data_IF_826930754467
#
_entry.id   IF_826930754467
#
_cell.length_a   1.000
_cell.length_b   1.000
_cell.length_c   1.000
_cell.angle_alpha   90.00
_cell.angle_beta   90.00
_cell.angle_gamma   90.00
#
_symmetry.space_group_name_H-M   'P 1'
#
loop_
_entity.id
_entity.type
_entity.pdbx_description
1 polymer ?
#
# COMPACT_ATOMS: atom_id res chain seq x y z
N UNK A 1 -14.99 -12.61 1.05
CA UNK A 1 -14.05 -13.90 0.38
C UNK A 1 -13.13 -13.52 -0.26
N UNK A 2 -12.08 -13.97 -0.32
CA UNK A 2 -10.46 -13.60 -0.84
C UNK A 2 -10.11 -14.55 -1.87
N UNK A 3 -10.31 -14.36 -3.09
CA UNK A 3 -9.86 -15.57 -4.20
C UNK A 3 -8.62 -15.18 -4.79
N UNK A 4 -7.73 -16.54 -4.78
CA UNK A 4 -6.74 -16.70 -5.53
C UNK A 4 -6.59 -16.41 -6.57
N UNK A 5 -6.05 -15.38 -7.43
CA UNK A 5 -5.49 -14.57 -8.50
C UNK A 5 -6.75 -13.62 -9.02
N UNK A 6 -7.34 -13.02 -7.99
CA UNK A 6 -8.11 -11.93 -8.63
C UNK A 6 -7.33 -11.04 -7.35
N UNK A 7 -7.78 -9.83 -7.98
CA UNK A 7 -6.93 -8.16 -7.86
C UNK A 7 -8.37 -8.51 -5.89
N UNK A 8 -7.52 -7.39 -4.74
CA UNK A 8 -8.00 -7.51 -3.75
C UNK A 8 -7.95 -6.19 -3.46
N UNK A 9 -8.76 -5.62 -2.47
CA UNK A 9 -8.59 -3.79 -1.92
C UNK A 9 -7.76 -3.57 -0.48
N UNK A 10 -6.72 -3.01 -0.62
CA UNK A 10 -6.65 -2.70 0.90
C UNK A 10 -6.87 -1.70 1.38
N UNK A 11 -7.75 -1.31 2.38
CA UNK A 11 -8.15 -0.34 3.28
C UNK A 11 -7.81 -0.21 4.40
N UNK A 12 -7.06 1.06 4.55
CA UNK A 12 -6.66 1.99 6.05
C UNK A 12 -7.56 3.15 6.17
N UNK A 13 -8.24 2.84 7.03
CA UNK A 13 -8.99 4.10 8.01
C UNK A 13 -8.27 4.16 8.95
N UNK A 14 -8.10 5.59 9.20
CA UNK A 14 -7.44 5.67 10.76
C UNK A 14 -7.75 7.38 10.96
N UNK A 15 -7.53 7.16 12.39
CA UNK A 15 -8.40 8.77 13.06
C UNK A 15 -7.40 9.03 13.91
N UNK A 16 -6.64 10.67 13.39
CA UNK A 16 -5.94 11.10 13.93
C UNK A 16 -6.33 12.13 14.88
N UNK A 17 -7.45 12.56 15.42
CA UNK A 17 -7.73 12.96 16.58
C UNK A 17 -7.07 14.77 16.03
N UNK A 18 -6.17 15.58 16.24
CA UNK A 18 -5.73 16.46 16.27
C UNK A 18 -4.44 16.14 15.17
N UNK A 19 -3.66 15.16 15.02
CA UNK A 19 -2.65 15.28 14.56
C UNK A 19 -2.57 15.29 12.73
N UNK A 20 -1.39 15.31 12.07
CA UNK A 20 -1.39 15.17 10.48
C UNK A 20 -0.71 14.03 10.46
N UNK A 21 -1.74 13.35 9.28
CA UNK A 21 -0.32 11.87 8.55
C UNK A 21 0.49 12.48 8.36
N UNK A 22 1.65 11.63 9.02
CA UNK A 22 2.88 11.57 8.27
C UNK A 22 2.87 10.61 6.96
N UNK A 23 2.72 9.95 7.07
CA UNK A 23 2.58 8.42 5.54
C UNK A 23 1.95 7.24 6.27
N UNK A 24 1.34 6.53 4.93
CA UNK A 24 1.29 5.55 5.63
C UNK A 24 1.77 4.39 4.26
N UNK A 25 2.10 3.35 4.96
CA UNK A 25 2.88 2.49 4.16
C UNK A 25 2.61 0.71 4.17
N UNK A 26 2.59 0.03 3.37
CA UNK A 26 2.46 -1.05 2.85
C UNK A 26 3.45 -2.35 2.85
N UNK A 27 3.48 -2.96 4.04
CA UNK A 27 4.69 -3.74 3.44
C UNK A 27 4.12 -5.12 3.43
N UNK A 28 5.17 -6.10 2.79
CA UNK A 28 4.84 -7.43 2.38
C UNK A 28 5.51 -8.70 3.11
N UNK A 29 5.72 -9.65 4.34
CA UNK A 29 6.17 -10.38 4.57
C UNK A 29 6.05 -11.53 4.53
N UNK A 30 6.73 -12.63 3.60
CA UNK A 30 6.13 -13.92 3.63
C UNK A 30 8.00 -14.68 4.17
N UNK A 31 7.84 -15.83 4.88
CA UNK A 31 8.54 -16.23 5.43
C UNK A 31 9.18 -16.99 4.18
N UNK A 32 8.44 -17.51 3.28
CA UNK A 32 8.76 -18.57 2.32
C UNK A 32 9.57 -17.83 1.02
N UNK A 33 9.74 -16.49 1.16
CA UNK A 33 9.88 -15.37 -0.12
C UNK A 33 11.09 -14.97 -0.13
N UNK A 34 12.10 -14.52 -0.42
CA UNK A 34 12.81 -13.46 -0.60
C UNK A 34 12.67 -11.61 -0.58
N UNK A 35 11.34 -11.80 -0.87
CA UNK A 35 10.18 -10.43 -1.47
C UNK A 35 10.17 -10.16 -0.25
N UNK A 36 10.35 -9.53 0.41
CA UNK A 36 9.87 -8.35 1.92
C UNK A 36 10.62 -7.56 1.65
N UNK A 37 9.72 -6.32 2.29
CA UNK A 37 9.60 -4.89 2.24
C UNK A 37 8.34 -3.81 2.45
N UNK A 38 8.90 -2.93 1.74
CA UNK A 38 7.78 -1.46 1.51
C UNK A 38 7.43 -1.77 0.01
N UNK A 39 6.14 -1.99 0.22
CA UNK A 39 5.71 -2.01 -1.92
C UNK A 39 4.42 -1.28 -2.24
N UNK A 40 4.39 -0.38 -1.05
CA UNK A 40 3.23 1.14 -1.19
C UNK A 40 3.50 2.09 -0.28
N UNK A 41 3.67 3.14 -0.45
CA UNK A 41 3.44 4.62 0.41
C UNK A 41 2.93 5.15 -0.07
N UNK A 42 1.94 6.30 1.15
CA UNK A 42 1.25 7.21 0.76
C UNK A 42 1.74 8.37 1.72
N UNK A 43 1.84 9.88 1.07
CA UNK A 43 2.44 10.51 1.99
C UNK A 43 1.91 11.67 1.24
N UNK A 44 0.55 12.55 2.03
CA UNK A 44 0.17 13.23 2.10
C UNK A 44 0.66 14.93 1.12
N UNK A 45 2.16 15.08 1.81
CA UNK A 45 2.83 16.00 1.30
C UNK A 45 3.63 16.38 0.22
N UNK A 46 3.75 14.79 -0.62
CA UNK A 46 4.65 14.68 -1.42
C UNK A 46 3.39 14.61 -3.09
N UNK A 47 4.36 14.40 -4.11
CA UNK A 47 3.76 14.89 -5.19
C UNK A 47 4.52 13.72 -6.55
N UNK A 48 3.96 12.44 -6.99
CA UNK A 48 2.77 12.07 -6.31
C UNK A 48 2.51 11.75 -4.95
N UNK A 49 1.16 11.66 -4.18
CA UNK A 49 1.27 11.61 -2.72
C UNK A 49 1.35 9.96 -2.85
N UNK A 50 1.07 9.48 -3.52
CA UNK A 50 1.47 7.43 -3.40
C UNK A 50 2.39 7.07 -4.35
N UNK A 51 3.39 6.44 -3.88
CA UNK A 51 4.81 5.57 -4.47
C UNK A 51 4.76 4.54 -4.36
N UNK A 52 5.26 3.29 -5.22
CA UNK A 52 4.93 2.14 -5.50
C UNK A 52 6.40 1.94 -5.26
N UNK A 53 7.16 0.35 -4.73
CA UNK A 53 7.86 0.16 -4.34
C UNK A 53 7.67 -1.45 -5.95
N UNK A 54 8.33 -1.62 -6.78
CA UNK A 54 8.22 -2.83 -7.31
C UNK A 54 8.67 -4.10 -6.12
N UNK A 55 8.15 -5.35 -6.36
CA UNK A 55 8.60 -6.38 -5.86
C UNK A 55 7.77 -7.54 -6.10
N UNK A 56 8.68 -8.60 -6.46
CA UNK A 56 8.23 -9.75 -7.10
C UNK A 56 6.77 -10.27 -6.72
N UNK A 57 5.86 -10.70 -7.43
CA UNK A 57 4.70 -11.39 -6.88
C UNK A 57 3.83 -9.98 -6.38
N UNK A 58 4.22 -8.84 -6.63
CA UNK A 58 3.05 -8.11 -6.08
C UNK A 58 2.86 -7.12 -7.29
N UNK A 59 1.36 -6.92 -7.89
CA UNK A 59 0.71 -6.16 -8.71
C UNK A 59 -0.23 -5.37 -7.99
N UNK A 60 0.77 -3.35 -8.22
CA UNK A 60 -0.57 -2.27 -7.47
C UNK A 60 -0.83 -1.74 -8.74
N UNK A 61 -2.20 -1.73 -8.77
CA UNK A 61 -2.97 -0.50 -9.37
C UNK A 61 -3.02 0.77 -8.81
N UNK A 62 -2.36 1.84 -9.11
CA UNK A 62 -2.07 3.12 -8.39
C UNK A 62 -3.56 3.73 -8.96
N UNK A 63 -3.97 3.64 -10.16
CA UNK A 63 -5.10 4.48 -10.58
C UNK A 63 -6.59 4.71 -9.53
N UNK A 64 -6.75 3.00 -9.12
CA UNK A 64 -7.83 2.83 -8.38
C UNK A 64 -7.82 3.67 -6.89
N UNK A 65 -7.21 3.88 -6.43
CA UNK A 65 -6.86 5.08 -5.39
C UNK A 65 -7.50 5.87 -5.19
N UNK A 66 -8.35 6.90 -6.05
CA UNK A 66 -8.85 7.97 -6.29
C UNK A 66 -11.07 7.83 -6.61
N UNK A 67 -11.33 7.36 -5.81
CA UNK A 67 -12.71 7.71 -5.71
C UNK A 67 -12.86 8.32 -4.22
#
# INVERSE_FOLDING_TARGET
MVVMGQPIWLNCSYDLEYEELYSIKWYHWNADSDAKGEFYRWIPKDFPPGQMFPMSGIHLDLIMTIL
#
